data_IF_773442523773
#
_entry.id   IF_773442523773
#
_cell.length_a   1.000
_cell.length_b   1.000
_cell.length_c   1.000
_cell.angle_alpha   90.00
_cell.angle_beta   90.00
_cell.angle_gamma   90.00
#
_symmetry.space_group_name_H-M   'P 1'
#
loop_
_entity.id
_entity.type
_entity.pdbx_description
1 polymer ?
#
# COMPACT_ATOMS: atom_id res chain seq x y z
N UNK A 1 -19.70 -0.86 -9.67
CA UNK A 1 -18.41 -1.43 -10.38
C UNK A 1 -16.74 -1.63 -9.11
N UNK A 2 -16.85 -2.49 -8.54
CA UNK A 2 -16.01 -3.11 -7.60
C UNK A 2 -14.53 -2.94 -7.86
N UNK A 3 -13.77 -1.87 -7.37
CA UNK A 3 -12.57 -1.49 -8.23
C UNK A 3 -11.70 -2.95 -7.32
N UNK A 4 -11.48 -3.83 -7.97
CA UNK A 4 -10.11 -4.78 -7.97
C UNK A 4 -8.91 -4.16 -6.83
N UNK A 5 -9.17 -4.14 -5.66
CA UNK A 5 -8.18 -4.10 -4.69
C UNK A 5 -7.18 -5.01 -5.14
N UNK A 6 -6.28 -5.10 -6.10
CA UNK A 6 -5.07 -6.15 -5.69
C UNK A 6 -4.87 -6.42 -4.14
N UNK A 7 -5.26 -7.57 -3.58
CA UNK A 7 -4.57 -7.83 -2.20
C UNK A 7 -3.15 -8.16 -2.53
N UNK A 8 -2.21 -7.35 -1.58
CA UNK A 8 -0.56 -7.89 -1.64
C UNK A 8 -0.47 -9.39 -1.69
N UNK A 9 0.19 -9.83 -2.54
CA UNK A 9 0.67 -11.34 -2.96
C UNK A 9 1.48 -11.59 -1.99
N UNK A 10 0.75 -12.70 -0.89
CA UNK A 10 1.49 -13.32 -0.06
C UNK A 10 3.12 -13.64 -0.21
N UNK A 11 3.06 -14.17 -1.58
CA UNK A 11 4.24 -14.08 -1.88
C UNK A 11 5.45 -13.58 -1.68
N UNK A 12 5.13 -11.91 -2.05
CA UNK A 12 5.76 -10.79 -2.68
C UNK A 12 6.13 -10.76 -0.82
N UNK A 13 5.03 -10.60 -0.53
CA UNK A 13 5.34 -10.57 1.58
C UNK A 13 6.67 -11.58 1.51
N UNK A 14 6.70 -12.62 1.72
CA UNK A 14 7.39 -13.48 2.04
C UNK A 14 9.04 -13.42 1.48
N UNK A 15 8.96 -13.19 0.24
CA UNK A 15 10.17 -12.85 -0.18
C UNK A 15 11.02 -11.27 0.19
N UNK A 16 10.17 -10.21 0.63
CA UNK A 16 10.28 -9.30 1.27
C UNK A 16 10.71 -9.86 3.19
N UNK A 17 10.10 -10.56 3.55
CA UNK A 17 10.36 -10.55 4.90
C UNK A 17 11.79 -11.78 5.14
N UNK A 18 11.97 -12.05 3.85
CA UNK A 18 12.94 -12.95 4.01
C UNK A 18 14.56 -12.24 3.10
N UNK A 19 14.32 -11.30 2.48
CA UNK A 19 15.17 -10.16 2.13
C UNK A 19 15.36 -8.97 3.31
N UNK A 20 15.03 -9.04 4.02
CA UNK A 20 14.73 -8.06 5.46
C UNK A 20 15.77 -8.34 6.34
N UNK A 21 16.73 -6.91 6.62
CA UNK A 21 18.10 -6.87 7.69
C UNK A 21 17.44 -7.61 9.30
N UNK A 22 18.18 -8.18 9.88
CA UNK A 22 17.67 -8.97 11.31
C UNK A 22 16.64 -7.77 11.94
N UNK A 23 17.40 -6.39 11.97
CA UNK A 23 17.11 -5.57 13.41
C UNK A 23 16.12 -5.23 12.58
N UNK A 24 15.43 -4.86 11.70
CA UNK A 24 14.05 -5.38 10.76
C UNK A 24 13.14 -6.20 11.11
N UNK A 25 13.40 -7.46 10.47
CA UNK A 25 12.92 -8.34 10.73
C UNK A 25 12.44 -8.66 12.01
N UNK A 26 13.40 -8.77 13.13
CA UNK A 26 12.53 -8.50 14.93
C UNK A 26 11.73 -7.44 15.27
N UNK A 27 11.69 -6.12 14.49
CA UNK A 27 10.36 -5.52 14.79
C UNK A 27 9.40 -5.97 14.34
N UNK A 28 9.56 -6.61 12.97
CA UNK A 28 8.31 -7.11 12.03
C UNK A 28 7.36 -8.49 13.26
N UNK A 29 8.67 -8.85 13.69
CA UNK A 29 8.51 -10.35 14.25
C UNK A 29 7.38 -9.37 15.44
N UNK A 30 8.20 -9.26 16.54
CA UNK A 30 7.63 -8.26 17.49
C UNK A 30 6.11 -7.41 17.81
N UNK A 31 5.96 -7.16 16.81
CA UNK A 31 4.61 -7.04 16.41
C UNK A 31 3.99 -7.96 15.65
N UNK A 32 3.83 -8.44 15.08
CA UNK A 32 3.35 -10.02 14.80
C UNK A 32 2.90 -10.68 15.96
N UNK A 33 3.79 -10.69 17.32
CA UNK A 33 3.50 -11.78 18.12
C UNK A 33 2.54 -10.53 19.28
N UNK A 34 2.86 -9.04 19.24
CA UNK A 34 1.86 -8.19 20.06
C UNK A 34 0.42 -8.34 19.66
N UNK A 35 0.49 -8.22 17.88
CA UNK A 35 -1.31 -8.82 17.47
C UNK A 35 -1.64 -9.92 17.05
N UNK A 36 -0.31 -11.30 17.65
CA UNK A 36 -1.33 -12.32 17.42
C UNK A 36 -1.08 -12.96 15.69
N UNK A 37 -0.44 -12.31 14.88
CA UNK A 37 -0.59 -12.37 13.67
C UNK A 37 0.86 -13.38 13.40
N UNK A 38 1.24 -13.52 11.96
CA UNK A 38 2.32 -13.90 11.49
C UNK A 38 3.12 -12.95 10.59
N UNK A 39 4.40 -12.90 11.33
CA UNK A 39 5.34 -11.61 10.42
C UNK A 39 4.70 -11.26 9.00
N UNK A 40 4.64 -12.39 8.21
CA UNK A 40 4.28 -12.51 6.79
C UNK A 40 3.22 -11.22 6.22
N UNK A 41 2.38 -11.47 7.91
CA UNK A 41 0.61 -10.91 7.51
C UNK A 41 1.19 -9.26 7.78
N UNK A 42 1.95 -8.77 8.72
CA UNK A 42 2.25 -7.47 9.13
C UNK A 42 2.86 -7.01 7.33
N UNK A 43 4.00 -7.65 7.18
CA UNK A 43 4.32 -7.11 5.67
C UNK A 43 3.15 -7.21 4.67
N UNK A 44 2.51 -7.76 4.40
CA UNK A 44 1.64 -8.32 3.96
C UNK A 44 0.67 -6.66 3.71
N UNK A 45 0.26 -6.52 4.95
CA UNK A 45 -0.90 -4.88 5.47
C UNK A 45 -0.08 -3.96 5.13
N UNK A 46 1.42 -3.74 5.75
CA UNK A 46 2.31 -2.77 4.98
C UNK A 46 1.70 -2.40 3.60
N UNK A 47 2.39 -3.77 2.55
CA UNK A 47 1.98 -3.31 1.33
C UNK A 47 0.78 -3.43 1.12
N UNK A 48 -0.56 -3.28 1.50
CA UNK A 48 -1.78 -3.42 0.95
C UNK A 48 -1.94 -1.33 1.42
N UNK A 49 -1.31 -0.93 2.15
CA UNK A 49 -1.30 0.58 2.40
C UNK A 49 -0.46 1.25 1.87
N UNK A 50 0.58 0.54 1.46
CA UNK A 50 1.29 1.77 0.33
C UNK A 50 0.39 1.33 -1.31
N UNK A 51 0.16 0.56 -1.44
CA UNK A 51 -0.67 0.30 -2.51
C UNK A 51 -2.53 0.65 -2.62
N UNK A 52 -3.32 1.22 -1.68
CA UNK A 52 -3.83 1.79 -1.42
C UNK A 52 -3.20 3.22 -1.55
N UNK A 53 -2.20 3.87 -0.49
CA UNK A 53 -1.85 5.15 -0.77
C UNK A 53 -1.11 5.45 -2.87
N UNK A 54 -0.96 4.27 -3.29
CA UNK A 54 -0.13 4.64 -4.39
C UNK A 54 -1.24 4.19 -5.74
N UNK A 55 -2.53 4.33 -5.17
CA UNK A 55 -3.44 4.39 -6.12
C UNK A 55 -3.16 6.08 -6.53
N UNK A 56 -3.21 6.69 -7.36
CA UNK A 56 -2.96 8.10 -7.93
C UNK A 56 -4.62 8.51 -7.07
N UNK A 57 -3.95 9.57 -6.26
CA UNK A 57 -4.94 10.54 -5.62
C UNK A 57 -5.25 10.89 -7.26
N UNK A 58 -7.33 10.35 -7.50
CA UNK A 58 -7.49 10.75 -8.50
C UNK A 58 -7.69 12.27 -8.19
N UNK A 59 -7.30 13.04 -9.07
CA UNK A 59 -7.60 14.73 -8.98
C UNK A 59 -8.90 14.35 -9.73
N UNK A 60 -10.00 14.17 -8.93
CA UNK A 60 -11.41 14.52 -9.40
C UNK A 60 -11.84 15.35 -7.97
N UNK A 61 -11.13 16.95 -8.44
CA UNK A 61 -11.58 17.74 -7.44
C UNK A 61 -11.17 18.83 -7.38
N UNK A 62 -10.50 19.51 -8.64
CA UNK A 62 -10.42 21.00 -8.36
C UNK A 62 -10.99 21.77 -9.11
N UNK A 63 -12.18 22.39 -8.66
CA UNK A 63 -12.96 22.99 -8.92
C UNK A 63 -12.53 24.75 -9.02
N UNK A 64 -12.12 25.04 -10.34
CA UNK A 64 -11.55 26.56 -10.65
C UNK A 64 -10.43 26.29 -10.94
N UNK A 65 -9.53 26.64 -12.11
CA UNK A 65 -9.34 27.87 -12.26
C UNK A 65 -8.66 27.46 -14.45
N UNK A 66 -9.64 28.08 -15.40
CA UNK A 66 -9.00 29.04 -16.26
C UNK A 66 -8.62 28.57 -17.88
N UNK A 67 -9.43 28.40 -18.54
CA UNK A 67 -8.79 28.33 -19.42
C UNK A 67 -9.95 29.29 -20.51
N UNK A 68 -10.24 30.40 -20.71
CA UNK A 68 -9.86 31.12 -21.63
C UNK A 68 -9.79 30.43 -23.10
N UNK A 69 -11.03 31.26 -23.79
CA UNK A 69 -10.76 31.95 -24.82
C UNK A 69 -10.74 30.84 -26.12
N UNK A 70 -12.01 30.85 -27.51
CA UNK A 70 -12.15 30.68 -28.87
C UNK A 70 -13.39 30.23 -28.91
N UNK A 71 -14.55 31.09 -29.42
CA UNK A 71 -14.70 31.21 -30.96
C UNK A 71 -14.94 30.11 -31.63
N UNK A 72 -16.75 30.18 -32.46
CA UNK A 72 -16.72 29.55 -33.23
C UNK A 72 -18.60 30.24 -33.41
#
# INVERSE_FOLDING_TARGET
MGGHHKDASVGVARVLLDGMPAAERARVEAEAEAEGVAAVEIVRRSLDILIAGSAPASKAGTPGRRAARGRG
#
